data_IF_348338003643
#
_entry.id   IF_348338003643
#
_cell.length_a   1.000
_cell.length_b   1.000
_cell.length_c   1.000
_cell.angle_alpha   90.00
_cell.angle_beta   90.00
_cell.angle_gamma   90.00
#
_symmetry.space_group_name_H-M   'P 1'
#
loop_
_entity.id
_entity.type
_entity.pdbx_description
1 polymer ?
#
# COMPACT_ATOMS: atom_id res chain seq x y z
N UNK A 1 -4.72 4.90 13.42
CA UNK A 1 -5.39 3.43 12.34
C UNK A 1 -6.25 2.57 13.22
N UNK A 2 -7.48 2.43 12.53
CA UNK A 2 -8.22 1.19 12.63
C UNK A 2 -8.31 0.36 11.97
N UNK A 3 -8.41 -0.81 12.23
CA UNK A 3 -8.11 -1.87 11.60
C UNK A 3 -9.13 -3.12 12.14
N UNK A 4 -10.56 -3.06 11.05
CA UNK A 4 -11.04 -4.04 11.07
C UNK A 4 -11.84 -5.38 10.67
N UNK A 5 -11.58 -6.50 10.73
CA UNK A 5 -11.65 -7.82 9.69
C UNK A 5 -12.30 -8.69 10.60
N UNK A 6 -13.20 -9.29 10.34
CA UNK A 6 -13.73 -10.52 11.35
C UNK A 6 -14.44 -10.72 12.30
N UNK A 7 -14.55 -9.51 12.41
CA UNK A 7 -14.99 -9.13 14.38
C UNK A 7 -14.41 -8.59 15.04
N UNK A 8 -12.74 -8.54 14.53
CA UNK A 8 -12.11 -8.29 15.57
C UNK A 8 -11.44 -6.83 15.48
N UNK A 9 -11.28 -6.02 16.00
CA UNK A 9 -11.19 -4.63 15.83
C UNK A 9 -9.95 -4.52 16.48
N UNK A 10 -8.37 -3.89 15.30
CA UNK A 10 -7.61 -3.60 16.32
C UNK A 10 -7.00 -1.88 15.84
N UNK A 11 -6.45 -1.41 16.68
CA UNK A 11 -5.83 0.32 16.56
C UNK A 11 -4.13 -0.53 16.50
N UNK A 12 -3.48 0.57 15.21
CA UNK A 12 -2.49 0.76 15.27
C UNK A 12 -2.43 2.03 14.97
N UNK A 13 -0.99 2.98 16.02
CA UNK A 13 -0.67 4.30 15.82
C UNK A 13 0.90 4.28 15.64
N UNK A 14 1.31 4.99 14.59
CA UNK A 14 2.75 5.13 14.69
C UNK A 14 3.17 6.35 15.15
N UNK A 15 4.54 6.65 15.91
CA UNK A 15 4.24 7.63 16.29
C UNK A 15 5.89 8.54 15.80
N UNK A 16 6.51 9.19 15.27
CA UNK A 16 7.94 9.72 15.11
C UNK A 16 7.99 10.94 16.34
N UNK A 17 9.38 11.00 16.69
CA UNK A 17 9.64 12.07 17.45
C UNK A 17 11.25 13.00 17.16
N UNK A 18 11.41 12.30 15.69
CA UNK A 18 12.41 12.82 14.78
C UNK A 18 13.48 12.13 14.72
N UNK A 19 14.22 11.95 16.09
CA UNK A 19 14.67 10.70 16.64
C UNK A 19 14.77 9.23 16.88
N UNK A 20 13.44 8.77 16.78
CA UNK A 20 12.91 7.89 17.27
C UNK A 20 11.67 7.52 16.48
N UNK A 21 11.36 6.19 15.85
CA UNK A 21 9.96 6.00 15.84
C UNK A 21 9.13 4.85 16.67
N UNK A 22 8.08 4.93 16.84
CA UNK A 22 7.33 3.59 17.84
C UNK A 22 5.92 3.40 17.40
N UNK A 23 5.76 1.97 16.84
CA UNK A 23 4.89 1.55 16.69
C UNK A 23 3.84 0.93 18.17
N UNK A 24 2.57 1.44 18.06
CA UNK A 24 1.41 0.99 19.36
C UNK A 24 0.58 -0.14 18.39
N UNK A 25 0.08 -1.38 19.01
CA UNK A 25 -0.51 -2.26 18.81
C UNK A 25 -1.85 -2.44 19.99
N UNK A 26 -3.06 -2.62 19.85
CA UNK A 26 -3.57 -2.64 21.02
C UNK A 26 -3.15 -1.88 22.43
N UNK A 27 -2.54 -0.41 21.97
CA UNK A 27 -2.17 -0.08 23.54
C UNK A 27 -0.85 0.23 23.98
N UNK A 28 -0.55 -1.20 23.39
CA UNK A 28 1.42 -1.41 23.87
C UNK A 28 2.18 -0.76 22.65
N UNK A 29 3.21 0.07 23.14
CA UNK A 29 3.88 1.09 22.14
C UNK A 29 5.02 -0.18 22.41
N UNK A 30 5.75 -0.12 20.78
CA UNK A 30 6.84 -0.51 20.81
C UNK A 30 8.01 -0.14 20.38
N UNK A 31 9.43 0.12 20.52
CA UNK A 31 10.36 1.22 19.92
C UNK A 31 10.76 0.81 18.58
N UNK A 32 10.76 1.00 17.23
CA UNK A 32 11.24 0.79 16.09
C UNK A 32 13.06 0.48 16.44
N UNK A 33 13.88 -0.30 15.96
CA UNK A 33 14.98 -0.51 16.13
C UNK A 33 15.57 0.60 14.73
N UNK A 34 16.55 1.52 15.63
CA UNK A 34 17.03 2.29 14.84
C UNK A 34 17.50 2.67 13.43
N UNK A 35 18.11 1.26 13.01
CA UNK A 35 18.45 1.10 11.55
C UNK A 35 17.17 0.64 10.94
N UNK A 36 15.99 0.65 11.82
CA UNK A 36 15.03 0.44 11.04
C UNK A 36 14.39 1.79 10.60
N UNK A 37 14.38 2.80 11.85
CA UNK A 37 13.36 3.93 11.93
C UNK A 37 14.20 5.18 10.98
N UNK A 38 15.47 4.85 10.56
CA UNK A 38 16.73 5.52 10.17
C UNK A 38 16.23 4.85 8.01
N UNK A 39 16.07 4.02 8.27
CA UNK A 39 16.02 3.69 6.66
C UNK A 39 14.45 4.16 6.48
N UNK A 40 12.98 4.04 7.39
CA UNK A 40 12.29 5.00 7.14
C UNK A 40 12.10 6.61 6.65
N UNK A 41 12.77 6.79 7.38
CA UNK A 41 13.39 8.45 7.54
C UNK A 41 13.97 8.83 6.01
N UNK A 42 15.01 8.02 5.69
CA UNK A 42 16.05 8.04 4.54
C UNK A 42 14.78 7.99 3.26
N UNK A 43 13.84 6.86 3.47
CA UNK A 43 12.80 6.84 2.44
C UNK A 43 12.10 8.07 2.32
N UNK A 44 11.75 9.12 3.46
CA UNK A 44 11.16 10.19 3.14
C UNK A 44 11.79 11.45 3.01
N UNK A 45 13.36 11.33 3.16
CA UNK A 45 14.17 12.40 2.97
C UNK A 45 14.29 12.59 1.30
N UNK A 46 14.65 11.14 0.79
CA UNK A 46 14.58 11.17 -0.46
C UNK A 46 13.53 11.92 -1.65
N UNK A 47 12.35 11.48 -0.91
CA UNK A 47 10.88 11.93 -1.27
C UNK A 47 11.05 13.46 -1.38
N UNK A 48 11.33 14.16 -0.08
CA UNK A 48 11.02 15.59 -0.07
C UNK A 48 12.19 16.77 0.07
N UNK A 49 14.00 15.74 -0.52
CA UNK A 49 14.76 16.84 -0.88
C UNK A 49 14.48 17.27 -2.31
N UNK A 50 13.21 18.20 -2.41
CA UNK A 50 13.00 19.41 -3.99
C UNK A 50 13.18 20.78 -2.65
N UNK A 51 14.78 21.50 -2.65
CA UNK A 51 14.02 22.92 -2.60
C UNK A 51 13.05 23.69 -3.83
N UNK A 52 12.61 24.19 -3.58
CA UNK A 52 11.77 25.24 -4.32
C UNK A 52 10.51 25.31 -5.50
N UNK A 53 10.01 24.23 -5.25
CA UNK A 53 8.19 24.47 -5.76
C UNK A 53 7.66 23.45 -4.77
N UNK A 54 6.24 24.26 -4.35
CA UNK A 54 5.29 24.64 -3.33
C UNK A 54 5.36 22.71 -3.12
N UNK A 55 4.92 22.44 -1.59
CA UNK A 55 5.16 21.54 -1.40
C UNK A 55 4.16 20.02 -1.72
N UNK A 56 3.61 19.68 -2.71
CA UNK A 56 3.45 18.58 -3.30
C UNK A 56 4.03 18.25 -5.15
N UNK A 57 3.94 19.26 -5.55
CA UNK A 57 3.94 19.33 -7.07
C UNK A 57 5.59 18.19 -7.30
N UNK A 58 6.28 19.38 -7.08
CA UNK A 58 7.94 18.75 -7.28
C UNK A 58 8.21 17.47 -7.10
N UNK A 59 7.73 16.81 -5.73
CA UNK A 59 7.76 15.49 -5.54
C UNK A 59 6.75 14.16 -5.70
N UNK A 60 5.75 14.85 -5.96
CA UNK A 60 5.21 13.78 -6.72
C UNK A 60 5.26 13.71 -8.31
N UNK A 61 5.65 14.93 -9.27
CA UNK A 61 6.02 14.48 -10.53
C UNK A 61 7.25 13.67 -10.51
N UNK A 62 8.18 13.64 -9.48
CA UNK A 62 9.36 12.44 -9.37
C UNK A 62 8.68 11.28 -9.18
N UNK A 63 7.80 10.68 -9.16
CA UNK A 63 7.15 9.81 -8.45
C UNK A 63 6.41 9.71 -9.73
N UNK A 64 6.09 10.52 -10.64
CA UNK A 64 4.83 10.39 -12.07
C UNK A 64 4.05 11.14 -11.81
N UNK A 65 3.95 11.45 -10.83
CA UNK A 65 2.28 11.96 -10.56
C UNK A 65 2.33 13.75 -10.82
N UNK A 66 1.66 14.16 -11.52
CA UNK A 66 1.25 15.51 -11.47
C UNK A 66 -0.30 15.45 -11.33
N UNK A 67 -0.79 15.70 -10.17
CA UNK A 67 -1.97 16.16 -9.98
C UNK A 67 -2.90 17.33 -10.66
N UNK A 68 -1.99 18.30 -10.97
CA UNK A 68 -2.64 19.31 -12.03
C UNK A 68 -2.95 19.02 -13.57
N UNK A 69 -2.31 18.13 -14.17
CA UNK A 69 -2.71 17.62 -15.35
C UNK A 69 -3.96 16.81 -15.68
N UNK A 70 -4.49 16.03 -14.07
CA UNK A 70 -5.52 14.79 -14.81
C UNK A 70 -7.18 15.86 -14.26
N UNK A 71 -6.53 17.28 -13.46
CA UNK A 71 -7.76 17.96 -13.12
C UNK A 71 -8.31 19.01 -13.91
N UNK A 72 -9.43 18.70 -14.24
CA UNK A 72 -10.38 19.64 -15.61
C UNK A 72 -11.15 20.67 -14.91
N UNK A 73 -11.66 21.77 -15.95
CA UNK A 73 -12.54 22.65 -14.77
C UNK A 73 -12.71 23.15 -13.59
N UNK A 74 -11.70 23.53 -13.39
CA UNK A 74 -11.67 24.09 -11.72
C UNK A 74 -12.59 24.97 -11.39
N UNK A 75 -13.40 25.39 -10.64
CA UNK A 75 -14.34 26.27 -10.15
C UNK A 75 -14.41 26.65 -8.84
N UNK A 76 -14.51 27.99 -7.97
CA UNK A 76 -14.62 28.08 -7.05
C UNK A 76 -16.41 27.86 -6.82
N UNK A 77 -16.68 26.83 -5.94
CA UNK A 77 -18.20 27.06 -5.89
C UNK A 77 -18.38 27.30 -4.33
N UNK A 78 -17.42 27.87 -3.64
CA UNK A 78 -17.98 28.15 -2.21
C UNK A 78 -17.09 28.82 -1.29
N UNK A 79 -17.14 29.45 0.10
CA UNK A 79 -16.04 29.88 1.14
C UNK A 79 -16.87 28.81 2.60
N UNK A 80 -16.13 28.36 3.04
CA UNK A 80 -16.51 27.36 4.14
C UNK A 80 -15.41 27.55 5.47
N UNK A 81 -15.41 27.22 6.85
CA UNK A 81 -14.59 27.23 7.84
C UNK A 81 -14.17 25.72 8.04
N UNK A 82 -12.73 25.52 7.42
CA UNK A 82 -12.32 24.01 7.60
C UNK A 82 -11.16 24.04 8.85
N UNK A 83 -11.23 23.63 10.05
CA UNK A 83 -10.25 23.21 10.88
C UNK A 83 -9.66 24.81 11.56
N UNK A 84 -11.26 25.33 11.74
CA UNK A 84 -10.60 27.12 12.29
C UNK A 84 -10.28 28.13 11.43
N UNK A 85 -10.14 27.82 9.93
CA UNK A 85 -9.85 28.78 9.13
C UNK A 85 -10.63 29.27 7.90
N UNK A 86 -11.01 30.27 7.40
CA UNK A 86 -11.59 30.38 6.15
C UNK A 86 -11.09 30.23 5.29
N UNK A 87 -11.85 29.73 4.21
CA UNK A 87 -11.57 28.66 2.88
C UNK A 87 -12.13 29.19 1.89
N UNK A 88 -11.64 29.06 0.47
CA UNK A 88 -12.14 28.69 -0.53
C UNK A 88 -12.37 27.62 -1.02
N UNK A 89 -14.06 26.82 -1.76
CA UNK A 89 -13.42 25.22 -1.91
C UNK A 89 -14.11 25.18 -3.08
N UNK A 90 -12.79 24.87 -3.85
CA UNK A 90 -12.16 24.68 -5.21
C UNK A 90 -12.90 23.44 -5.56
N UNK A 91 -13.96 23.30 -6.71
CA UNK A 91 -14.01 21.48 -6.86
C UNK A 91 -13.62 21.75 -8.53
N UNK A 92 -12.86 20.62 -8.82
CA UNK A 92 -12.35 20.29 -10.16
C UNK A 92 -13.15 18.85 -10.69
N UNK A 93 -13.63 18.43 -11.82
CA UNK A 93 -13.56 17.23 -12.16
C UNK A 93 -12.36 16.45 -12.61
N UNK A 94 -12.61 15.18 -12.37
CA UNK A 94 -11.24 14.85 -12.98
C UNK A 94 -11.06 13.95 -14.41
N UNK A 95 -9.74 13.55 -14.79
CA UNK A 95 -9.59 13.42 -16.13
C UNK A 95 -8.97 11.93 -15.61
N UNK A 96 -9.75 10.76 -15.26
CA UNK A 96 -9.65 9.28 -14.89
C UNK A 96 -8.61 8.87 -16.28
N UNK A 97 -8.60 9.31 -17.30
CA UNK A 97 -7.33 8.27 -18.70
C UNK A 97 -5.82 9.28 -17.73
N UNK A 98 -6.00 10.49 -17.40
CA UNK A 98 -4.76 10.98 -17.32
C UNK A 98 -4.46 10.26 -15.77
N UNK A 99 -5.11 10.53 -15.10
CA UNK A 99 -5.01 9.60 -13.89
C UNK A 99 -4.70 8.06 -13.63
N UNK A 100 -4.96 7.75 -14.55
CA UNK A 100 -4.41 6.15 -14.49
C UNK A 100 -3.33 6.16 -15.43
N UNK A 101 -2.64 7.27 -16.16
CA UNK A 101 -1.68 7.64 -17.02
C UNK A 101 -0.66 7.84 -15.96
N UNK A 102 -1.21 8.77 -14.96
CA UNK A 102 0.38 8.99 -13.89
C UNK A 102 0.60 7.75 -12.45
N UNK A 103 -0.97 7.02 -12.71
CA UNK A 103 -1.03 5.90 -11.34
C UNK A 103 -0.12 4.96 -12.06
N UNK A 104 0.08 4.76 -13.91
CA UNK A 104 1.01 3.57 -14.58
C UNK A 104 1.99 3.91 -14.10
N UNK A 105 2.84 5.41 -14.76
CA UNK A 105 4.14 5.80 -14.78
C UNK A 105 4.60 5.70 -13.11
N UNK A 106 3.89 5.79 -11.61
CA UNK A 106 3.97 5.65 -10.76
C UNK A 106 4.51 4.07 -10.02
N UNK A 107 3.42 2.95 -10.59
CA UNK A 107 3.61 1.45 -11.03
C UNK A 107 5.39 1.40 -11.37
N UNK A 108 5.24 2.14 -12.49
CA UNK A 108 6.65 1.91 -13.33
C UNK A 108 7.96 2.33 -12.39
N UNK A 109 7.82 3.11 -11.69
CA UNK A 109 9.08 3.64 -10.99
C UNK A 109 9.17 3.62 -9.99
N UNK A 110 8.07 2.99 -8.90
CA UNK A 110 7.89 2.31 -7.58
C UNK A 110 8.77 0.66 -8.05
N UNK A 111 8.64 0.13 -9.09
CA UNK A 111 9.06 -1.19 -9.56
C UNK A 111 10.51 -0.91 -9.60
N UNK A 112 10.92 0.17 -10.85
CA UNK A 112 12.72 0.31 -10.42
C UNK A 112 13.47 1.00 -9.36
N UNK A 113 12.42 1.54 -8.07
CA UNK A 113 13.50 1.86 -6.72
C UNK A 113 13.23 0.36 -5.83
N UNK A 114 12.85 -0.92 -6.05
CA UNK A 114 12.21 -1.64 -5.77
C UNK A 114 12.03 -1.76 -3.68
N UNK A 115 10.98 -0.99 -4.44
CA UNK A 115 10.14 -0.75 -3.13
C UNK A 115 9.43 -2.24 -1.94
N UNK A 116 10.11 -2.65 -1.36
CA UNK A 116 9.54 -3.80 -0.46
C UNK A 116 7.93 -3.62 -0.25
N UNK A 117 7.31 -4.46 -1.32
CA UNK A 117 6.25 -4.70 -1.58
C UNK A 117 5.65 -4.71 -2.42
N UNK A 118 6.11 -3.79 -3.55
CA UNK A 118 5.61 -3.68 -5.11
C UNK A 118 5.80 -4.87 -6.01
N UNK A 119 6.15 -5.82 -5.37
CA UNK A 119 6.80 -7.36 -6.30
C UNK A 119 5.24 -7.58 -6.29
N UNK A 120 4.19 -7.90 -5.25
CA UNK A 120 3.03 -8.29 -5.95
C UNK A 120 1.66 -6.93 -6.36
N UNK A 121 2.48 -5.88 -6.23
CA UNK A 121 1.76 -4.62 -7.21
C UNK A 121 1.72 -5.17 -9.15
N UNK A 122 0.70 -5.08 -9.81
CA UNK A 122 1.02 -4.84 -11.31
C UNK A 122 2.04 -3.88 -11.79
N UNK A 123 3.28 -4.31 -12.37
CA UNK A 123 4.56 -3.02 -12.90
C UNK A 123 3.65 -2.00 -13.55
N UNK A 124 2.49 -2.70 -14.59
CA UNK A 124 1.70 -1.61 -15.23
C UNK A 124 0.33 -1.48 -15.28
N UNK A 125 -0.68 -1.33 -15.98
CA UNK A 125 -1.94 -1.30 -15.98
C UNK A 125 -1.71 -0.80 -17.74
N UNK A 126 -2.28 -2.17 -18.29
CA UNK A 126 -2.41 -2.21 -20.04
C UNK A 126 -3.67 -0.58 -20.02
N UNK A 127 -3.10 -0.30 -21.67
CA UNK A 127 -3.96 0.61 -21.89
C UNK A 127 -5.50 0.49 -22.16
N UNK A 128 -5.68 -1.24 -22.60
CA UNK A 128 -7.19 -1.32 -22.63
C UNK A 128 -7.63 -1.81 -21.53
N UNK A 129 -7.22 -2.14 -20.62
CA UNK A 129 -7.75 -1.76 -18.98
C UNK A 129 -7.79 -0.55 -18.36
N UNK A 130 -7.40 0.00 -18.65
CA UNK A 130 -7.04 2.05 -18.08
C UNK A 130 -8.70 2.62 -19.02
N UNK A 131 -8.81 2.17 -20.25
CA UNK A 131 -9.64 2.68 -21.07
C UNK A 131 -11.35 2.17 -20.48
N UNK A 132 -11.07 0.62 -20.36
CA UNK A 132 -12.43 -0.12 -19.71
C UNK A 132 -12.63 0.36 -18.39
N UNK A 133 -11.75 0.77 -17.65
CA UNK A 133 -11.35 1.50 -15.78
C UNK A 133 -12.20 3.26 -16.24
N UNK A 134 -12.09 3.57 -17.07
CA UNK A 134 -12.30 5.09 -17.11
C UNK A 134 -13.52 4.88 -17.96
N UNK A 135 -14.09 4.41 -18.44
CA UNK A 135 -15.47 4.14 -19.43
C UNK A 135 -16.28 3.74 -18.56
N UNK A 136 -16.00 2.77 -16.78
CA UNK A 136 -16.77 2.91 -16.25
C UNK A 136 -17.12 3.95 -15.00
N UNK A 137 -15.99 4.69 -14.40
CA UNK A 137 -16.34 5.50 -13.50
C UNK A 137 -16.84 6.63 -14.10
N UNK A 138 -18.00 7.35 -13.10
CA UNK A 138 -18.40 8.14 -12.94
C UNK A 138 -19.00 8.97 -12.14
N UNK A 139 -18.72 10.46 -12.74
CA UNK A 139 -18.63 11.57 -11.43
C UNK A 139 -17.55 11.68 -10.63
N UNK A 140 -16.21 11.55 -11.46
CA UNK A 140 -14.59 11.54 -11.02
C UNK A 140 -14.74 13.14 -10.14
N UNK A 141 -14.58 13.52 -8.91
CA UNK A 141 -14.46 14.77 -8.10
C UNK A 141 -13.73 15.28 -7.91
N UNK A 142 -12.89 16.01 -7.75
CA UNK A 142 -11.99 16.14 -6.73
C UNK A 142 -12.26 17.90 -6.12
N UNK A 143 -12.42 18.03 -4.85
CA UNK A 143 -12.44 19.57 -4.22
C UNK A 143 -11.10 19.68 -3.06
N UNK A 144 -10.68 20.78 -3.21
CA UNK A 144 -9.99 21.59 -2.42
C UNK A 144 -10.70 22.76 -1.72
N UNK A 145 -10.00 22.62 -0.59
CA UNK A 145 -10.55 23.55 0.88
C UNK A 145 -8.91 24.64 0.96
N UNK A 146 -8.47 25.47 0.16
CA UNK A 146 -7.77 26.36 0.60
C UNK A 146 -7.76 27.59 1.33
N UNK A 147 -6.81 28.04 2.06
CA UNK A 147 -6.80 28.80 3.05
C UNK A 147 -7.57 30.59 2.13
N UNK A 148 -8.08 31.07 2.57
CA UNK A 148 -8.58 32.43 2.02
C UNK A 148 -7.73 33.51 2.21
N UNK A 149 -6.38 33.75 3.15
CA UNK A 149 -5.52 34.64 2.93
C UNK A 149 -4.11 34.26 2.48
N UNK A 150 -4.07 32.61 3.34
CA UNK A 150 -2.62 31.95 3.17
C UNK A 150 -2.53 31.26 1.92
N UNK A 151 -3.60 30.63 1.30
CA UNK A 151 -3.37 29.63 0.39
C UNK A 151 -3.70 28.21 0.46
N UNK A 152 -3.11 28.07 1.63
CA UNK A 152 -2.64 26.86 2.02
C UNK A 152 -3.40 25.62 1.93
N UNK A 153 -3.45 24.34 1.85
CA UNK A 153 -3.95 23.58 1.18
C UNK A 153 -4.62 22.77 2.79
N UNK A 154 -6.00 22.73 3.02
CA UNK A 154 -6.54 22.25 4.66
C UNK A 154 -7.74 21.53 4.49
N UNK A 155 -7.82 21.12 2.84
CA UNK A 155 -8.71 19.87 3.00
C UNK A 155 -8.97 19.69 1.42
N UNK A 156 -8.52 18.15 1.54
CA UNK A 156 -8.84 17.47 0.16
C UNK A 156 -9.97 16.22 0.10
N UNK A 157 -10.77 16.45 -0.81
CA UNK A 157 -11.60 15.04 -0.75
C UNK A 157 -11.73 14.98 -2.56
N UNK A 158 -11.71 13.55 -2.94
CA UNK A 158 -12.05 12.60 -3.94
C UNK A 158 -12.82 11.64 -4.09
N UNK A 159 -13.55 12.09 -4.88
CA UNK A 159 -15.10 11.14 -4.99
C UNK A 159 -14.82 10.70 -6.16
N UNK A 160 -15.25 9.27 -6.38
CA UNK A 160 -15.53 8.43 -8.22
C UNK A 160 -16.37 7.32 -7.32
N UNK A 161 -17.22 7.26 -8.28
CA UNK A 161 -18.42 5.94 -8.83
C UNK A 161 -17.86 5.48 -9.71
N UNK A 162 -17.49 3.67 -8.59
CA UNK A 162 -17.25 3.16 -10.00
C UNK A 162 -18.73 1.86 -9.55
N UNK A 163 -18.92 1.52 -11.03
CA UNK A 163 -20.04 0.50 -11.35
C UNK A 163 -19.69 -1.16 -11.05
N UNK A 164 -20.33 -1.77 -10.04
CA UNK A 164 -19.94 -3.37 -9.90
C UNK A 164 -20.98 -4.24 -10.16
N UNK A 165 -20.49 -4.81 -10.73
CA UNK A 165 -21.41 -6.29 -11.36
C UNK A 165 -20.58 -7.49 -11.10
N UNK A 166 -21.28 -9.03 -12.02
CA UNK A 166 -21.09 -10.50 -11.42
C UNK A 166 -20.44 -10.46 -10.02
N UNK A 167 -19.23 -11.82 -9.91
CA UNK A 167 -19.26 -11.79 -8.37
C UNK A 167 -18.69 -10.14 -7.29
N UNK A 168 -18.32 -9.94 -8.14
CA UNK A 168 -18.01 -8.62 -6.83
C UNK A 168 -19.24 -7.83 -6.95
N UNK A 169 -20.49 -7.67 -7.49
CA UNK A 169 -21.33 -7.15 -6.70
C UNK A 169 -22.30 -8.39 -5.95
N UNK A 170 -22.12 -9.59 -5.94
CA UNK A 170 -22.85 -10.65 -5.02
C UNK A 170 -21.84 -10.64 -4.01
N UNK A 171 -20.84 -10.51 -4.05
CA UNK A 171 -19.66 -10.39 -2.84
C UNK A 171 -19.73 -8.94 -2.13
N UNK A 172 -20.40 -8.37 -2.57
CA UNK A 172 -20.58 -6.80 -1.97
C UNK A 172 -22.11 -6.37 -1.44
N UNK A 173 -23.06 -7.70 -1.60
CA UNK A 173 -24.18 -7.73 -1.13
C UNK A 173 -25.29 -7.59 -2.07
N UNK A 174 -25.15 -7.41 -3.43
CA UNK A 174 -26.01 -7.15 -4.33
C UNK A 174 -25.66 -5.58 -4.82
N UNK A 175 -24.95 -4.63 -4.46
CA UNK A 175 -24.53 -3.41 -5.11
C UNK A 175 -24.05 -3.17 -6.46
N UNK A 176 -24.55 -2.37 -7.08
CA UNK A 176 -24.73 -1.92 -8.38
C UNK A 176 -23.49 -1.02 -8.56
N UNK A 177 -23.20 -0.31 -7.63
CA UNK A 177 -22.51 0.74 -7.88
C UNK A 177 -21.72 0.79 -5.96
N UNK A 178 -20.49 1.30 -6.77
CA UNK A 178 -19.44 1.74 -5.25
C UNK A 178 -19.34 2.74 -5.58
N UNK A 179 -18.96 3.48 -4.39
CA UNK A 179 -18.80 4.64 -4.02
C UNK A 179 -16.94 4.84 -3.24
N UNK A 180 -16.23 5.64 -3.81
CA UNK A 180 -15.10 5.80 -3.55
C UNK A 180 -14.65 7.15 -3.12
N UNK A 181 -14.44 7.54 -1.49
CA UNK A 181 -13.97 8.60 -1.18
C UNK A 181 -12.63 8.34 -0.52
N UNK A 182 -11.75 9.35 -0.69
CA UNK A 182 -10.75 9.83 0.30
C UNK A 182 -11.29 11.31 0.27
N UNK A 183 -11.17 11.46 1.98
CA UNK A 183 -10.85 12.46 2.74
C UNK A 183 -9.90 12.80 3.21
N UNK A 184 -9.46 13.95 3.45
CA UNK A 184 -7.82 14.80 4.28
C UNK A 184 -8.51 15.72 4.31
N UNK A 185 -7.57 16.14 5.97
CA UNK A 185 -8.22 17.64 6.21
C UNK A 185 -6.70 17.42 7.35
N UNK A 186 -6.47 18.56 6.88
CA UNK A 186 -5.33 19.22 7.97
C UNK A 186 -5.82 20.91 8.53
N UNK A 187 -5.46 20.17 10.00
CA UNK A 187 -5.78 21.30 11.17
C UNK A 187 -4.17 21.39 11.61
N UNK A 188 -4.29 22.67 12.48
CA UNK A 188 -3.26 23.07 13.21
C UNK A 188 -1.96 23.40 12.65
N UNK A 189 -2.28 23.85 10.93
CA UNK A 189 -1.16 23.98 10.65
C UNK A 189 -0.20 24.99 10.91
N UNK A 190 1.32 24.90 10.81
CA UNK A 190 2.70 25.71 11.34
C UNK A 190 2.60 26.01 12.87
N UNK A 191 1.44 25.41 13.79
CA UNK A 191 1.76 25.14 14.71
C UNK A 191 2.82 24.80 15.57
N UNK A 192 3.30 24.97 16.25
CA UNK A 192 4.64 23.99 17.37
C UNK A 192 3.47 22.89 17.58
N UNK A 193 4.17 21.91 17.47
CA UNK A 193 3.12 20.29 17.94
C UNK A 193 4.50 20.00 18.84
N UNK A 194 4.63 19.65 20.28
CA UNK A 194 4.74 18.79 20.81
C UNK A 194 4.77 17.29 20.81
N UNK A 195 5.73 16.55 20.16
CA UNK A 195 5.36 15.09 20.08
C UNK A 195 6.16 14.41 20.90
N UNK A 196 5.55 13.90 22.04
CA UNK A 196 6.83 13.20 23.20
C UNK A 196 6.15 11.73 22.75
N UNK A 197 7.48 11.10 23.43
CA UNK A 197 7.50 9.79 23.01
C UNK A 197 6.66 9.29 24.02
N UNK A 198 6.18 8.16 23.96
CA UNK A 198 5.53 7.02 24.97
C UNK A 198 6.38 6.81 26.14
N UNK A 199 6.13 7.25 27.65
CA UNK A 199 6.57 6.39 28.34
C UNK A 199 6.71 5.38 28.76
N UNK A 200 6.08 4.28 28.49
CA UNK A 200 6.17 2.63 28.31
C UNK A 200 6.54 2.44 27.16
N UNK A 201 7.35 1.55 26.99
CA UNK A 201 7.99 1.20 25.55
C UNK A 201 8.59 -0.26 25.86
N UNK A 202 7.68 -1.29 25.03
CA UNK A 202 8.19 -2.77 25.22
C UNK A 202 9.56 -2.88 23.85
N UNK A 203 10.54 -4.13 24.11
CA UNK A 203 11.50 -3.98 22.90
C UNK A 203 10.59 -4.33 21.42
N UNK A 204 10.45 -4.24 20.44
CA UNK A 204 10.40 -4.64 18.91
C UNK A 204 10.07 -5.83 18.79
N UNK A 205 11.25 -6.71 19.23
CA UNK A 205 11.41 -8.32 19.04
C UNK A 205 10.21 -8.98 19.49
N UNK A 206 9.48 -8.55 20.65
CA UNK A 206 8.10 -9.17 21.33
C UNK A 206 6.73 -8.57 19.81
N UNK A 207 6.88 -7.12 19.38
CA UNK A 207 6.24 -7.10 18.20
C UNK A 207 6.67 -7.89 17.25
N UNK A 208 7.61 -7.84 16.83
CA UNK A 208 8.18 -8.83 15.86
C UNK A 208 7.71 -10.07 15.50
N UNK A 209 7.61 -10.68 16.86
CA UNK A 209 6.90 -11.91 17.32
C UNK A 209 5.56 -11.85 17.20
N UNK A 210 4.59 -11.29 17.76
CA UNK A 210 3.14 -11.35 17.53
C UNK A 210 2.90 -11.24 16.15
N UNK A 211 3.52 -10.88 15.27
CA UNK A 211 3.05 -10.16 13.49
C UNK A 211 3.50 -11.66 13.08
N UNK A 212 4.56 -12.24 13.56
CA UNK A 212 5.08 -13.71 12.95
C UNK A 212 3.88 -15.07 13.03
N UNK A 213 3.33 -14.85 14.23
CA UNK A 213 2.38 -15.12 14.97
C UNK A 213 1.11 -15.34 14.09
N UNK A 214 0.60 -13.97 14.33
CA UNK A 214 -0.40 -13.23 13.22
C UNK A 214 -1.01 -13.93 11.68
N UNK A 215 0.94 -13.13 11.27
CA UNK A 215 0.75 -13.95 9.78
C UNK A 215 0.88 -15.46 9.73
N UNK A 216 1.63 -16.46 10.25
CA UNK A 216 1.61 -17.90 10.29
C UNK A 216 -0.31 -18.44 10.27
N UNK A 217 -0.99 -17.56 11.47
CA UNK A 217 -2.68 -18.07 11.72
C UNK A 217 -3.62 -17.36 10.60
N UNK A 218 -3.36 -16.33 9.94
CA UNK A 218 -3.77 -16.00 8.23
C UNK A 218 -3.40 -16.98 6.98
N UNK A 219 -2.02 -17.52 7.48
CA UNK A 219 -1.64 -18.57 6.46
C UNK A 219 -2.26 -19.77 6.43
N UNK A 220 -2.42 -20.26 8.04
CA UNK A 220 -3.00 -21.49 8.09
C UNK A 220 -4.62 -21.37 7.99
N UNK A 221 -5.43 -20.47 8.66
CA UNK A 221 -6.35 -20.26 8.18
C UNK A 221 -7.28 -19.90 6.32
N UNK A 222 -6.11 -19.03 5.52
CA UNK A 222 -6.39 -18.86 4.05
C UNK A 222 -5.87 -20.36 3.68
N UNK A 223 -4.79 -20.83 4.08
CA UNK A 223 -4.75 -22.59 3.96
C UNK A 223 -5.51 -23.51 3.92
N UNK A 224 -6.35 -23.40 4.49
CA UNK A 224 -7.63 -24.14 4.98
C UNK A 224 -8.74 -24.04 4.25
N UNK A 225 -8.81 -22.91 3.69
CA UNK A 225 -10.31 -22.23 2.53
C UNK A 225 -9.82 -22.44 0.94
N UNK A 226 -8.34 -22.85 0.67
CA UNK A 226 -7.99 -23.41 -0.75
C UNK A 226 -7.69 -24.28 -0.78
N UNK A 227 -8.87 -24.51 -1.76
CA UNK A 227 -9.47 -25.69 -2.93
C UNK A 227 -8.89 -27.14 -2.57
N UNK A 228 -10.12 -27.65 -2.24
CA UNK A 228 -10.21 -29.74 -1.62
C UNK A 228 -8.88 -30.22 -2.62
N UNK A 229 -8.29 -31.29 -2.02
CA UNK A 229 -8.45 -33.03 -1.98
C UNK A 229 -8.32 -33.72 -0.91
N UNK A 230 -9.87 -34.03 -0.64
CA UNK A 230 -9.68 -35.10 0.02
C UNK A 230 -8.66 -36.25 0.75
N UNK A 231 -8.46 -36.10 1.93
CA UNK A 231 -8.32 -36.91 3.15
C UNK A 231 -9.76 -37.95 3.29
N UNK A 232 -9.24 -38.84 2.66
CA UNK A 232 -9.38 -40.54 3.41
C UNK A 232 -8.40 -41.55 2.64
N UNK A 233 -7.78 -42.19 3.81
CA UNK A 233 -6.66 -42.96 3.04
C UNK A 233 -5.25 -42.99 4.01
N UNK A 234 -5.09 -44.29 4.95
CA UNK A 234 -4.58 -44.68 5.89
C UNK A 234 -3.50 -45.54 5.02
N UNK A 235 -2.48 -46.31 5.49
CA UNK A 235 -1.53 -46.45 4.60
C UNK A 235 0.31 -46.47 4.75
N UNK A 236 1.16 -47.16 5.43
CA UNK A 236 2.47 -47.31 5.54
C UNK A 236 3.53 -48.11 4.74
N UNK A 237 4.68 -47.59 4.29
CA UNK A 237 5.31 -48.69 3.75
C UNK A 237 5.99 -48.08 2.67
N UNK A 238 7.72 -47.85 2.93
CA UNK A 238 8.40 -47.90 1.49
C UNK A 238 8.33 -48.53 -0.15
N UNK A 239 9.40 -47.91 -1.17
CA UNK A 239 10.32 -48.41 -1.57
C UNK A 239 10.45 -48.10 -2.70
N UNK A 240 11.71 -48.43 -3.86
CA UNK A 240 12.50 -47.71 -4.41
C UNK A 240 11.98 -48.28 -5.92
N UNK A 241 12.75 -46.96 -6.65
CA UNK A 241 13.25 -47.48 -7.83
C UNK A 241 12.02 -47.31 -9.39
N UNK A 242 12.73 -46.54 -10.52
CA UNK A 242 12.43 -46.91 -11.62
C UNK A 242 11.20 -46.69 -12.74
N UNK A 243 10.80 -46.05 -13.46
CA UNK A 243 10.56 -46.26 -14.42
C UNK A 243 9.44 -45.57 -15.04
N UNK A 244 9.91 -44.47 -16.17
CA UNK A 244 8.92 -44.34 -17.37
C UNK A 244 8.36 -43.47 -18.08
N UNK A 245 8.12 -42.21 -18.88
CA UNK A 245 7.74 -41.06 -18.95
C UNK A 245 6.30 -41.24 -19.31
N UNK A 246 5.46 -40.01 -19.64
CA UNK A 246 4.62 -39.24 -20.53
C UNK A 246 4.35 -38.02 -20.53
N UNK A 247 4.50 -37.44 -21.47
CA UNK A 247 4.64 -36.16 -21.87
C UNK A 247 3.11 -35.35 -21.64
N UNK A 248 3.49 -34.02 -20.88
CA UNK A 248 2.25 -33.00 -20.21
C UNK A 248 3.44 -31.60 -20.38
N UNK A 249 2.81 -30.83 -21.40
CA UNK A 249 3.40 -29.54 -21.60
C UNK A 249 2.91 -28.68 -20.04
N UNK A 250 4.46 -28.51 -19.35
CA UNK A 250 4.30 -27.79 -18.27
C UNK A 250 5.14 -26.66 -18.07
N UNK A 251 4.88 -25.66 -17.84
CA UNK A 251 5.40 -24.32 -17.54
C UNK A 251 7.13 -24.37 -16.45
N UNK A 252 8.14 -24.42 -17.38
CA UNK A 252 9.66 -24.22 -17.03
C UNK A 252 9.80 -22.90 -15.70
N UNK A 253 9.57 -23.43 -14.50
CA UNK A 253 9.89 -22.35 -13.44
C UNK A 253 11.34 -21.70 -13.49
N UNK A 254 11.57 -20.61 -13.48
CA UNK A 254 13.39 -20.87 -14.06
C UNK A 254 13.97 -21.21 -13.03
N UNK A 255 14.97 -21.94 -13.09
CA UNK A 255 15.49 -22.42 -11.81
C UNK A 255 15.88 -21.37 -10.88
N UNK A 256 16.30 -20.22 -10.96
CA UNK A 256 16.85 -19.12 -10.41
C UNK A 256 15.51 -19.12 -9.08
N UNK A 257 14.13 -19.19 -9.37
CA UNK A 257 13.28 -18.94 -8.51
C UNK A 257 13.01 -20.57 -7.80
N UNK A 258 13.66 -21.38 -8.15
CA UNK A 258 13.34 -22.82 -7.36
C UNK A 258 14.42 -22.34 -6.58
N UNK A 259 15.89 -21.99 -6.56
CA UNK A 259 17.11 -21.66 -6.00
C UNK A 259 17.05 -20.90 -5.18
N UNK A 260 16.21 -19.76 -5.47
CA UNK A 260 16.00 -18.74 -4.50
C UNK A 260 14.84 -19.18 -2.87
N UNK A 261 13.55 -19.21 -3.86
CA UNK A 261 12.93 -20.08 -2.61
C UNK A 261 13.69 -20.66 -1.56
N UNK A 262 14.68 -21.82 -2.09
CA UNK A 262 15.12 -23.09 -0.75
C UNK A 262 16.45 -21.70 -0.14
N UNK A 263 16.66 -20.80 -0.74
CA UNK A 263 18.08 -19.59 0.09
C UNK A 263 17.35 -19.01 1.13
N UNK A 264 15.95 -18.47 0.89
CA UNK A 264 14.95 -17.97 1.93
C UNK A 264 14.52 -18.79 2.84
N UNK A 265 13.64 -19.58 2.97
CA UNK A 265 13.69 -20.92 3.65
C UNK A 265 14.79 -21.60 4.61
N UNK A 266 15.82 -21.75 3.80
CA UNK A 266 17.11 -21.71 4.97
C UNK A 266 17.75 -20.56 5.64
N UNK A 267 17.50 -19.44 5.13
CA UNK A 267 17.80 -18.07 5.81
C UNK A 267 17.08 -17.56 7.05
N UNK A 268 15.81 -18.70 7.33
CA UNK A 268 15.58 -18.32 8.79
C UNK A 268 14.83 -17.39 9.12
N UNK A 269 14.54 -16.45 8.94
CA UNK A 269 14.35 -14.82 9.20
C UNK A 269 15.36 -13.82 9.22
N UNK A 270 16.87 -14.57 9.08
CA UNK A 270 18.10 -13.56 9.18
C UNK A 270 18.14 -13.06 7.70
N UNK A 271 17.98 -11.41 7.59
CA UNK A 271 18.03 -10.87 6.83
C UNK A 271 18.80 -10.41 6.36
N UNK A 272 20.22 -10.68 6.28
CA UNK A 272 21.65 -10.57 6.55
C UNK A 272 21.97 -12.01 5.06
N UNK A 273 21.17 -12.58 5.47
CA UNK A 273 21.05 -13.81 4.82
C UNK A 273 20.54 -13.94 3.63
N UNK A 274 19.01 -13.50 4.04
CA UNK A 274 18.08 -13.20 2.71
C UNK A 274 18.40 -12.17 1.66
N UNK A 275 19.04 -11.02 2.25
CA UNK A 275 19.66 -9.89 0.94
C UNK A 275 20.50 -10.26 -0.28
N UNK A 276 21.53 -11.95 0.88
CA UNK A 276 22.27 -12.33 -0.24
C UNK A 276 21.27 -13.20 -1.27
N UNK A 277 20.07 -13.94 -0.85
CA UNK A 277 19.52 -14.62 -1.73
C UNK A 277 19.06 -14.19 -2.91
N UNK A 278 18.89 -12.55 -2.93
CA UNK A 278 18.22 -11.67 -4.33
C UNK A 278 19.05 -12.16 -5.54
N UNK A 279 21.01 -12.42 -5.09
CA UNK A 279 21.76 -12.49 -5.83
C UNK A 279 21.03 -13.50 -7.02
N UNK A 280 20.40 -14.96 -6.53
CA UNK A 280 19.95 -15.68 -7.05
C UNK A 280 18.63 -15.89 -8.34
N UNK A 281 18.76 -14.63 -7.98
CA UNK A 281 17.62 -14.37 -9.37
C UNK A 281 18.02 -13.83 -10.62
N UNK A 282 19.17 -13.45 -10.28
CA UNK A 282 19.81 -12.72 -11.19
C UNK A 282 21.10 -13.21 -12.14
N UNK A 283 21.25 -14.62 -12.07
CA UNK A 283 22.37 -15.43 -12.30
C UNK A 283 21.60 -16.17 -13.67
N UNK A 284 22.24 -15.59 -15.05
CA UNK A 284 21.63 -15.80 -16.20
C UNK A 284 22.40 -17.12 -16.45
#
# INVERSE_FOLDING_TARGET
LSVSALGHTGSLAILSTGTAGYVTVSGISYQLPSASFQRLESSFSELGASPGAGAGAGTLSKLGIDPLHWLVNPSVVGTESVGGAQTKHIRADVDVQALLGDLNTFLQRAASLGVSGASKLPVSISQSTRQQIAAEVKNPTFDVWTGASDKTVRKVAISLTVPVSGQISSLLGGLSSAGIGLNLQYADLNQPQTIVAPTVVHPYSEFAAKVRAFASQLQSTLGAVGLGSSATGSGASSSSATGTATTGTGSSTPAGVQAYSQCIQAAGGDVAKMQRCASLLNSK
#
